data_IF_143878018602
#
_entry.id   IF_143878018602
#
_cell.length_a   1.000
_cell.length_b   1.000
_cell.length_c   1.000
_cell.angle_alpha   90.00
_cell.angle_beta   90.00
_cell.angle_gamma   90.00
#
_symmetry.space_group_name_H-M   'P 1'
#
loop_
_entity.id
_entity.type
_entity.pdbx_description
1 polymer ?
#
# COMPACT_ATOMS: atom_id res chain seq x y z
N UNK A 1 -10.54 6.12 27.37
CA UNK A 1 -10.26 4.56 27.80
C UNK A 1 -9.20 4.33 28.41
N UNK A 2 -8.99 3.08 28.43
CA UNK A 2 -7.57 2.64 29.02
C UNK A 2 -6.60 2.04 28.03
N UNK A 3 -5.94 2.72 27.47
CA UNK A 3 -4.60 2.79 26.04
C UNK A 3 -4.00 1.30 26.61
N UNK A 4 -3.47 1.34 28.12
CA UNK A 4 -2.79 0.02 28.95
C UNK A 4 -3.69 -1.14 28.75
N UNK A 5 -4.25 -1.66 27.81
CA UNK A 5 -4.31 -2.98 27.74
C UNK A 5 -3.54 -3.84 27.25
N UNK A 6 -3.68 -4.75 28.77
CA UNK A 6 -2.95 -6.24 28.45
C UNK A 6 -3.18 -6.90 27.40
N UNK A 7 -4.27 -7.20 26.84
CA UNK A 7 -4.50 -7.47 25.52
C UNK A 7 -3.88 -7.01 24.32
N UNK A 8 -3.95 -5.62 24.29
CA UNK A 8 -3.41 -5.37 23.21
C UNK A 8 -1.91 -5.05 23.30
N UNK A 9 -1.31 -4.94 24.69
CA UNK A 9 0.13 -5.13 24.95
C UNK A 9 0.46 -6.91 23.87
N UNK A 10 -0.14 -7.84 24.69
CA UNK A 10 -0.10 -9.53 24.48
C UNK A 10 -0.10 -9.00 22.61
N UNK A 11 -0.96 -8.79 21.95
CA UNK A 11 -1.19 -8.74 20.74
C UNK A 11 0.52 -7.93 19.94
N UNK A 12 0.70 -7.12 20.39
CA UNK A 12 1.59 -6.24 19.82
C UNK A 12 2.98 -7.27 20.06
N UNK A 13 3.22 -8.12 21.36
CA UNK A 13 4.15 -8.75 21.38
C UNK A 13 4.29 -10.15 20.62
N UNK A 14 2.71 -10.66 20.41
CA UNK A 14 2.83 -11.60 19.26
C UNK A 14 3.09 -11.22 17.59
N UNK A 15 2.58 -10.09 17.26
CA UNK A 15 2.84 -9.23 16.25
C UNK A 15 4.27 -9.53 15.52
N UNK A 16 5.01 -8.76 16.77
CA UNK A 16 6.42 -8.77 16.92
C UNK A 16 7.09 -9.78 16.46
N UNK A 17 6.86 -10.79 17.29
CA UNK A 17 7.20 -12.27 17.27
C UNK A 17 6.58 -12.85 16.21
N UNK A 18 5.99 -12.91 15.20
CA UNK A 18 5.48 -13.27 13.61
C UNK A 18 6.21 -12.77 12.44
N UNK A 19 6.64 -11.13 13.12
CA UNK A 19 7.04 -10.52 12.00
C UNK A 19 8.30 -10.43 11.47
N UNK A 20 9.18 -11.05 12.67
CA UNK A 20 10.06 -11.48 12.52
C UNK A 20 10.79 -10.10 12.10
N UNK A 21 10.72 -8.56 11.98
CA UNK A 21 11.72 -7.65 11.36
C UNK A 21 12.65 -7.61 12.22
N UNK A 22 13.82 -7.85 11.55
CA UNK A 22 15.28 -7.30 11.88
C UNK A 22 15.89 -6.94 11.44
N UNK A 23 15.49 -5.46 11.07
CA UNK A 23 16.27 -4.17 10.35
C UNK A 23 16.58 -2.94 11.58
N UNK A 24 17.61 -3.55 11.72
CA UNK A 24 18.77 -2.19 13.32
C UNK A 24 17.74 -0.30 12.55
N UNK A 25 17.80 -0.40 11.08
CA UNK A 25 17.05 1.07 10.55
C UNK A 25 15.63 1.22 10.92
N UNK A 26 14.69 -0.15 11.40
CA UNK A 26 13.32 -0.03 11.28
C UNK A 26 12.99 0.40 12.69
N UNK A 27 12.26 1.10 13.16
CA UNK A 27 12.40 1.89 14.70
C UNK A 27 10.84 0.90 14.57
N UNK A 28 9.64 1.18 13.95
CA UNK A 28 8.37 0.11 14.34
C UNK A 28 8.00 -0.50 12.86
N UNK A 29 7.03 -1.19 12.92
CA UNK A 29 6.06 -1.66 11.69
C UNK A 29 4.37 -1.24 12.48
N UNK A 30 3.69 -0.94 12.25
CA UNK A 30 2.41 -0.64 12.42
C UNK A 30 1.46 -1.39 11.39
N UNK A 31 0.47 -1.63 11.92
CA UNK A 31 -0.72 -2.55 10.81
C UNK A 31 -2.00 -1.78 11.29
N UNK A 32 -2.86 -1.01 10.36
CA UNK A 32 -4.08 -0.29 10.72
C UNK A 32 -5.41 -0.37 9.77
N UNK A 33 -6.52 -0.52 10.43
CA UNK A 33 -7.42 -1.55 9.71
C UNK A 33 -8.67 -0.01 10.36
N UNK A 34 -9.48 0.46 9.23
CA UNK A 34 -10.11 0.87 9.84
C UNK A 34 -11.23 0.84 9.22
N UNK A 35 -12.40 -0.19 9.99
CA UNK A 35 -13.85 -0.32 9.65
C UNK A 35 -14.50 0.93 9.37
N UNK A 36 -15.06 1.09 7.80
CA UNK A 36 -15.87 2.49 7.66
C UNK A 36 -17.24 2.45 8.37
N UNK A 37 -17.58 1.56 7.95
CA UNK A 37 -19.41 1.33 8.17
C UNK A 37 -19.47 1.47 10.17
N UNK A 38 -18.58 1.04 10.91
CA UNK A 38 -18.63 0.89 12.24
C UNK A 38 -18.33 2.14 12.85
N UNK A 39 -17.30 2.98 11.92
CA UNK A 39 -16.31 3.57 11.96
C UNK A 39 -15.14 3.23 13.47
N UNK A 40 -14.90 1.77 13.07
CA UNK A 40 -13.71 1.18 14.34
C UNK A 40 -12.29 1.22 13.76
N UNK A 41 -11.48 1.51 14.22
CA UNK A 41 -10.29 1.42 14.23
C UNK A 41 -9.39 0.96 15.16
N UNK A 42 -8.79 -0.30 14.58
CA UNK A 42 -8.19 -1.50 14.95
C UNK A 42 -6.58 -1.23 14.50
N UNK A 43 -5.87 -1.47 15.53
CA UNK A 43 -4.01 -0.71 15.43
C UNK A 43 -3.57 -2.16 15.68
N UNK A 44 -2.22 -2.40 15.24
CA UNK A 44 -1.45 -3.08 15.84
C UNK A 44 0.24 -2.56 15.45
N UNK A 45 1.58 -3.17 16.25
CA UNK A 45 2.90 -2.85 15.68
C UNK A 45 3.81 -3.21 16.79
N UNK A 46 5.12 -3.05 16.24
CA UNK A 46 5.96 -4.12 16.57
C UNK A 46 6.26 -3.15 17.63
N UNK A 47 6.12 -1.95 18.09
CA UNK A 47 6.81 -1.31 19.12
C UNK A 47 5.81 -0.91 20.06
N UNK A 48 5.24 -1.75 21.09
CA UNK A 48 4.01 -0.97 21.70
C UNK A 48 4.32 0.27 22.47
N UNK A 49 6.06 0.28 23.14
CA UNK A 49 5.90 2.09 23.80
C UNK A 49 5.42 3.04 22.59
N UNK A 50 5.78 2.78 20.91
CA UNK A 50 4.98 3.84 20.05
C UNK A 50 3.56 3.53 20.10
N UNK A 51 2.94 2.47 20.24
CA UNK A 51 1.50 2.55 20.81
C UNK A 51 0.82 3.22 21.57
N UNK A 52 1.09 3.19 22.70
CA UNK A 52 1.71 4.29 23.66
C UNK A 52 1.58 5.95 23.44
N UNK A 53 2.30 5.96 22.90
CA UNK A 53 2.95 7.24 22.74
C UNK A 53 2.37 8.24 21.55
N UNK A 54 1.30 7.13 20.45
CA UNK A 54 0.64 7.24 19.63
C UNK A 54 -0.93 8.19 19.85
N UNK A 55 -0.99 7.22 21.04
CA UNK A 55 -2.03 7.28 22.18
C UNK A 55 -2.67 8.51 23.01
N UNK A 56 -1.26 8.62 23.33
CA UNK A 56 -0.73 10.21 24.43
C UNK A 56 -1.16 11.32 23.60
N UNK A 57 -0.77 11.32 22.52
CA UNK A 57 -0.51 12.73 22.10
C UNK A 57 -1.60 13.03 20.94
N UNK A 58 -2.83 12.32 21.07
CA UNK A 58 -4.31 12.24 20.55
C UNK A 58 -4.17 12.25 19.18
N UNK A 59 -3.12 11.23 18.54
CA UNK A 59 -2.73 11.12 16.85
C UNK A 59 -4.10 10.05 16.35
N UNK A 60 -4.68 9.65 17.07
CA UNK A 60 -5.90 8.77 16.24
C UNK A 60 -6.74 9.76 15.86
N UNK A 61 -6.90 10.92 16.50
CA UNK A 61 -7.81 11.88 15.66
C UNK A 61 -7.59 12.51 14.10
N UNK A 62 -6.13 12.16 14.41
CA UNK A 62 -5.81 13.05 12.79
C UNK A 62 -6.06 11.92 12.12
N UNK A 63 -6.52 10.05 12.25
CA UNK A 63 -6.19 9.33 11.22
C UNK A 63 -7.24 9.23 9.98
N UNK A 64 -8.11 10.76 9.32
CA UNK A 64 -8.16 10.28 8.36
C UNK A 64 -7.79 11.10 7.81
N UNK A 65 -6.46 11.75 7.75
CA UNK A 65 -5.60 12.59 6.91
C UNK A 65 -4.16 11.80 6.63
N UNK A 66 -4.71 10.15 7.07
CA UNK A 66 -3.80 9.20 6.78
C UNK A 66 -4.40 8.46 5.77
N UNK A 67 -5.87 8.17 5.71
CA UNK A 67 -6.65 7.28 5.18
C UNK A 67 -6.52 7.85 3.07
N UNK A 68 -5.73 8.69 3.05
CA UNK A 68 -5.28 8.67 1.51
C UNK A 68 -4.89 7.90 0.50
N UNK A 69 -5.12 7.11 -0.09
CA UNK A 69 -4.63 6.00 -1.11
C UNK A 69 -3.45 5.84 -1.75
N UNK A 70 -2.91 4.63 -1.63
CA UNK A 70 -1.02 5.22 -1.81
C UNK A 70 -0.57 5.09 -0.83
N UNK A 71 1.11 5.82 -1.24
CA UNK A 71 1.72 5.65 -0.24
C UNK A 71 2.34 7.60 0.53
N UNK A 72 1.87 7.55 1.40
CA UNK A 72 1.64 9.08 2.24
C UNK A 72 3.24 8.80 2.97
N UNK A 73 3.79 10.20 3.13
CA UNK A 73 5.10 10.79 3.77
C UNK A 73 4.86 11.71 5.00
N UNK A 74 4.95 10.75 6.24
CA UNK A 74 4.07 11.67 7.62
C UNK A 74 4.65 13.14 7.67
N UNK A 75 6.01 13.20 7.32
CA UNK A 75 6.67 15.08 7.14
C UNK A 75 5.81 15.26 5.95
N UNK A 76 4.66 15.14 5.57
CA UNK A 76 4.24 15.94 4.73
C UNK A 76 2.67 16.53 4.58
N UNK A 77 2.31 15.56 5.75
CA UNK A 77 0.91 15.45 6.21
C UNK A 77 0.22 17.07 7.09
N UNK A 78 0.92 17.19 8.09
CA UNK A 78 0.98 18.29 8.88
C UNK A 78 1.64 18.48 9.96
N UNK A 79 2.20 19.57 10.94
CA UNK A 79 2.86 19.94 11.73
C UNK A 79 3.13 18.80 13.07
N UNK A 80 1.69 18.17 13.16
CA UNK A 80 1.47 17.35 14.48
C UNK A 80 2.64 15.75 14.45
N UNK A 81 2.19 15.44 12.70
CA UNK A 81 2.85 14.51 12.32
C UNK A 81 4.42 14.55 11.98
N UNK A 82 4.72 15.91 12.12
CA UNK A 82 6.34 16.06 12.04
C UNK A 82 6.64 16.18 13.55
N UNK A 83 6.35 16.76 14.76
CA UNK A 83 6.69 16.92 15.76
C UNK A 83 6.79 15.10 16.32
N UNK A 84 6.03 14.52 16.41
CA UNK A 84 5.88 13.22 16.88
C UNK A 84 6.80 12.15 16.46
N UNK A 85 7.26 12.65 15.08
CA UNK A 85 8.37 11.87 14.44
C UNK A 85 9.72 12.30 14.75
N UNK A 86 10.25 13.56 15.38
CA UNK A 86 11.16 14.20 16.12
C UNK A 86 10.80 13.59 17.44
N UNK A 87 10.05 13.30 18.24
CA UNK A 87 9.97 12.68 19.27
C UNK A 87 10.15 11.29 19.78
N UNK A 88 10.18 10.50 18.55
CA UNK A 88 10.09 9.35 18.55
C UNK A 88 11.54 8.53 17.94
N UNK A 89 12.67 10.30 17.59
CA UNK A 89 13.48 10.07 16.56
C UNK A 89 13.33 9.39 15.25
N UNK A 90 12.55 9.41 14.81
CA UNK A 90 12.38 8.54 13.02
C UNK A 90 12.62 9.84 12.14
N UNK A 91 13.78 9.50 11.06
CA UNK A 91 13.81 10.13 10.36
C UNK A 91 12.70 10.34 9.32
N UNK A 92 12.34 9.12 9.19
CA UNK A 92 10.94 9.03 7.71
C UNK A 92 10.18 7.74 8.49
N UNK A 93 8.81 8.67 8.18
CA UNK A 93 7.80 7.61 8.73
C UNK A 93 6.56 7.70 6.87
N UNK A 94 6.58 6.51 6.67
CA UNK A 94 5.56 6.36 5.65
C UNK A 94 4.26 5.55 5.85
N UNK A 95 3.03 5.69 4.98
CA UNK A 95 1.53 4.72 5.70
C UNK A 95 1.93 4.42 3.53
N UNK A 96 1.33 3.42 3.91
CA UNK A 96 1.06 2.48 3.14
C UNK A 96 -0.48 2.22 2.91
N UNK A 97 -1.57 2.96 1.99
CA UNK A 97 -2.80 2.59 2.48
C UNK A 97 -3.48 1.85 1.02
N UNK A 98 -4.97 1.32 1.43
CA UNK A 98 -5.60 0.71 0.05
C UNK A 98 -7.20 0.79 0.82
N UNK A 99 -8.06 1.53 -0.05
CA UNK A 99 -9.21 1.38 0.47
C UNK A 99 -10.16 0.60 -0.30
N UNK A 100 -10.80 -0.26 0.71
CA UNK A 100 -12.18 -0.91 -0.24
C UNK A 100 -13.51 0.03 0.00
N UNK A 101 -14.77 -0.85 -0.24
CA UNK A 101 -15.91 -0.07 0.59
C UNK A 101 -16.20 -0.31 2.08
N UNK A 102 -15.84 -1.13 2.55
CA UNK A 102 -15.94 -2.36 4.05
C UNK A 102 -14.67 -1.27 4.65
N UNK A 103 -13.65 -1.07 4.68
CA UNK A 103 -12.46 -0.83 5.14
C UNK A 103 -11.39 -0.42 4.88
N UNK A 104 -10.47 0.55 5.21
CA UNK A 104 -9.02 1.33 5.41
C UNK A 104 -8.05 0.66 5.63
N UNK A 105 -7.12 0.11 5.04
CA UNK A 105 -6.06 -0.66 5.63
C UNK A 105 -4.68 0.44 5.19
N UNK A 106 -4.15 0.55 6.64
CA UNK A 106 -2.78 1.67 6.33
C UNK A 106 -1.73 0.83 7.08
N UNK A 107 -0.93 0.25 6.24
CA UNK A 107 1.03 -0.11 6.42
C UNK A 107 1.80 0.71 6.92
N UNK A 108 1.85 0.98 8.27
CA UNK A 108 3.23 2.02 8.36
C UNK A 108 4.45 1.75 8.88
N UNK A 109 5.56 1.95 8.26
CA UNK A 109 6.79 1.78 9.03
C UNK A 109 7.25 3.06 9.21
N UNK A 110 8.00 3.44 10.27
CA UNK A 110 8.79 3.86 10.78
C UNK A 110 10.47 4.12 10.93
N UNK A 111 11.43 4.37 10.22
CA UNK A 111 13.09 4.17 10.33
C UNK A 111 13.81 5.59 10.60
N UNK A 112 14.76 5.33 11.32
CA UNK A 112 15.81 6.28 11.63
C UNK A 112 16.83 6.36 10.41
N UNK A 113 16.64 6.36 9.34
CA UNK A 113 16.89 6.74 7.58
C UNK A 113 16.00 6.87 7.07
N UNK A 114 16.05 7.62 5.95
CA UNK A 114 15.63 7.48 4.57
C UNK A 114 15.24 6.05 4.35
N UNK A 115 14.02 5.84 3.78
CA UNK A 115 13.47 4.82 3.53
C UNK A 115 13.55 4.91 1.47
N UNK A 116 14.42 3.99 1.00
CA UNK A 116 14.39 4.05 -0.25
C UNK A 116 13.27 3.31 -0.89
N UNK A 117 13.15 3.66 -2.29
CA UNK A 117 11.89 3.21 -2.83
C UNK A 117 11.49 1.92 -3.28
N UNK A 118 12.60 1.08 -3.14
CA UNK A 118 12.81 0.00 -3.05
C UNK A 118 12.40 -0.92 -1.88
N UNK A 119 12.50 -0.26 -1.02
CA UNK A 119 12.00 -0.42 0.68
C UNK A 119 10.28 -0.46 0.49
N UNK A 120 9.91 0.68 0.39
CA UNK A 120 8.51 0.81 0.01
C UNK A 120 8.37 0.25 -0.57
N UNK A 121 8.41 -0.54 -1.32
CA UNK A 121 7.68 -1.25 -2.39
C UNK A 121 7.95 -2.63 -2.34
N UNK A 122 8.95 -3.50 -1.34
CA UNK A 122 8.68 -4.26 -1.07
C UNK A 122 8.18 -4.32 0.64
N UNK A 123 7.67 -3.43 1.51
CA UNK A 123 7.47 -3.47 1.78
C UNK A 123 5.50 -3.30 2.20
N UNK A 124 5.13 -2.67 0.37
CA UNK A 124 4.14 -2.65 -0.47
C UNK A 124 3.37 -4.07 -0.43
N UNK A 125 4.71 -5.19 -1.09
CA UNK A 125 4.10 -6.54 -0.97
C UNK A 125 4.05 -7.12 0.18
N UNK A 126 4.15 -7.06 0.77
CA UNK A 126 3.79 -7.57 2.30
C UNK A 126 2.85 -7.25 3.00
N UNK A 127 2.30 -6.54 2.35
CA UNK A 127 0.95 -5.80 3.02
C UNK A 127 -0.39 -6.78 3.33
N UNK A 128 -0.97 -7.50 2.33
CA UNK A 128 -1.45 -8.59 2.60
C UNK A 128 -1.34 -9.67 3.73
N UNK A 129 0.17 -9.68 3.72
CA UNK A 129 0.45 -10.98 4.66
C UNK A 129 0.18 -10.62 6.13
N UNK A 130 0.72 -9.36 6.33
CA UNK A 130 0.82 -8.50 7.70
C UNK A 130 -1.25 -8.31 7.83
N UNK A 131 -1.46 -7.90 7.06
CA UNK A 131 -2.74 -7.75 7.32
C UNK A 131 -3.72 -8.96 7.85
N UNK A 132 -3.50 -9.77 7.31
CA UNK A 132 -4.29 -11.85 7.49
C UNK A 132 -3.05 -11.71 8.77
N UNK A 133 -1.92 -11.95 8.92
CA UNK A 133 -1.66 -12.13 10.21
C UNK A 133 -2.23 -11.21 11.85
N UNK A 134 -2.26 -10.16 11.11
CA UNK A 134 -2.81 -8.87 12.49
C UNK A 134 -4.69 -9.15 12.29
N UNK A 135 -5.41 -9.54 11.31
CA UNK A 135 -6.18 -10.07 11.63
C UNK A 135 -6.49 -11.37 12.57
N UNK A 136 -5.84 -12.78 12.18
CA UNK A 136 -5.62 -13.30 13.49
C UNK A 136 -5.06 -13.23 14.89
N UNK A 137 -4.45 -12.40 15.06
CA UNK A 137 -4.03 -11.64 16.26
C UNK A 137 -5.09 -10.83 16.99
N UNK A 138 -5.86 -10.01 16.12
CA UNK A 138 -7.13 -9.45 16.69
C UNK A 138 -8.29 -10.24 17.08
N UNK A 139 -8.61 -11.58 16.25
CA UNK A 139 -9.22 -12.52 16.61
C UNK A 139 -9.21 -13.44 17.96
N UNK A 140 -8.13 -13.49 17.92
CA UNK A 140 -7.12 -14.51 19.07
C UNK A 140 -7.20 -13.40 20.44
N UNK A 141 -6.72 -12.61 20.65
CA UNK A 141 -6.13 -11.64 21.94
C UNK A 141 -7.12 -10.63 21.95
N UNK A 142 -8.18 -10.37 21.17
CA UNK A 142 -9.53 -9.61 21.35
C UNK A 142 -9.35 -8.01 22.05
N UNK A 143 -8.42 -7.78 21.06
CA UNK A 143 -8.15 -5.74 21.98
C UNK A 143 -9.07 -4.95 21.80
N UNK A 144 -9.26 -4.11 22.55
CA UNK A 144 -10.51 -2.88 22.20
C UNK A 144 -9.67 -2.55 20.72
N UNK A 145 -10.99 -2.15 20.15
CA UNK A 145 -10.91 -1.19 19.05
C UNK A 145 -11.37 0.08 19.49
N UNK A 146 -11.07 1.29 18.78
CA UNK A 146 -11.57 2.45 18.76
C UNK A 146 -12.25 2.96 18.13
N UNK A 147 -13.17 3.67 18.86
CA UNK A 147 -14.24 4.72 18.10
C UNK A 147 -13.50 5.94 17.39
N UNK A 148 -13.45 5.91 16.40
CA UNK A 148 -12.71 7.51 15.31
C UNK A 148 -14.21 8.48 15.31
N UNK A 149 -13.79 9.56 15.19
CA UNK A 149 -14.84 10.50 14.26
C UNK A 149 -15.00 9.73 12.75
N UNK A 150 -16.18 9.36 11.98
CA UNK A 150 -16.16 9.39 11.17
C UNK A 150 -15.10 10.28 10.07
N UNK A 151 -14.43 9.27 9.33
CA UNK A 151 -13.29 9.95 8.76
C UNK A 151 -14.20 10.81 7.04
N UNK A 152 -13.40 12.17 7.24
CA UNK A 152 -14.01 13.01 6.34
C UNK A 152 -13.41 12.63 5.35
N UNK A 153 -13.55 11.46 4.36
CA UNK A 153 -12.61 11.45 3.19
C UNK A 153 -13.08 12.99 2.46
N UNK A 154 -12.04 13.53 2.55
CA UNK A 154 -12.22 14.72 1.81
C UNK A 154 -12.75 13.96 0.54
N UNK A 155 -13.56 14.46 -0.54
CA UNK A 155 -14.02 14.38 -1.72
C UNK A 155 -13.07 14.35 -2.46
N UNK A 156 -12.66 13.26 -3.33
CA UNK A 156 -11.66 13.08 -4.11
C UNK A 156 -11.58 14.51 -5.06
N UNK A 157 -11.04 15.49 -4.66
CA UNK A 157 -10.18 16.94 -5.67
C UNK A 157 -9.80 16.25 -6.58
N UNK A 158 -10.36 16.32 -7.49
CA UNK A 158 -9.29 15.46 -8.99
C UNK A 158 -7.96 16.04 -9.46
N UNK A 159 -7.57 17.15 -8.49
CA UNK A 159 -7.05 18.24 -8.44
C UNK A 159 -5.50 17.80 -8.01
N UNK A 160 -5.35 16.68 -7.28
CA UNK A 160 -3.70 16.59 -6.80
C UNK A 160 -3.27 15.24 -6.89
N UNK A 161 -3.94 14.38 -8.02
CA UNK A 161 -2.81 13.90 -8.85
C UNK A 161 -1.06 14.81 -9.09
N UNK A 162 -0.33 14.61 -7.88
CA UNK A 162 1.00 15.39 -8.19
C UNK A 162 1.47 15.15 -9.60
N UNK A 163 1.60 16.18 -10.34
CA UNK A 163 2.60 16.12 -11.66
C UNK A 163 3.73 15.30 -11.72
N UNK A 164 3.95 14.11 -11.13
CA UNK A 164 5.10 13.52 -11.27
C UNK A 164 4.67 12.70 -12.60
N UNK A 165 5.47 13.65 -13.56
CA UNK A 165 5.32 13.24 -14.82
C UNK A 165 5.93 11.76 -14.67
N UNK A 166 5.84 10.69 -14.50
CA UNK A 166 5.85 9.33 -14.50
C UNK A 166 6.25 9.04 -16.18
N UNK A 167 7.07 9.43 -16.97
CA UNK A 167 7.15 9.39 -18.40
C UNK A 167 6.88 7.91 -18.73
N UNK A 168 7.69 7.10 -17.57
CA UNK A 168 8.36 6.11 -17.64
C UNK A 168 8.12 5.03 -16.21
N UNK A 169 7.33 3.98 -16.22
CA UNK A 169 7.25 2.94 -15.15
C UNK A 169 8.57 2.04 -15.03
N UNK A 170 9.40 1.87 -14.34
CA UNK A 170 10.61 0.82 -13.71
C UNK A 170 10.33 -0.06 -13.33
N UNK A 171 10.68 -1.05 -13.96
CA UNK A 171 10.56 -2.86 -13.12
C UNK A 171 11.59 -3.38 -13.05
N UNK A 172 12.62 -3.25 -12.04
CA UNK A 172 13.81 -3.65 -12.25
C UNK A 172 15.07 -2.66 -13.82
N UNK A 173 15.57 -3.47 -14.72
CA UNK A 173 15.96 -2.73 -16.39
C UNK A 173 14.87 -2.99 -17.36
N UNK A 174 13.60 -2.95 -17.04
CA UNK A 174 12.70 -2.73 -17.86
C UNK A 174 12.02 -1.19 -17.97
N UNK A 175 11.65 -0.58 -18.55
CA UNK A 175 10.94 1.02 -18.84
C UNK A 175 10.12 0.52 -19.36
N UNK A 176 8.33 0.88 -19.52
CA UNK A 176 7.37 0.91 -20.21
C UNK A 176 6.80 2.28 -19.90
N UNK A 177 6.63 2.90 -21.03
CA UNK A 177 5.60 3.98 -21.21
C UNK A 177 3.74 4.29 -20.61
N UNK A 178 3.44 5.20 -19.80
CA UNK A 178 2.14 5.30 -19.93
C UNK A 178 1.37 4.18 -20.13
N UNK A 179 1.30 4.39 -21.28
CA UNK A 179 0.56 3.73 -22.98
C UNK A 179 0.30 2.04 -22.37
N UNK A 180 1.97 1.99 -22.44
CA UNK A 180 2.28 0.55 -22.25
C UNK A 180 1.71 0.02 -20.63
N UNK A 181 1.80 0.36 -19.89
CA UNK A 181 1.66 -0.06 -18.64
C UNK A 181 -0.04 0.07 -18.55
N UNK A 182 -0.78 0.58 -19.31
CA UNK A 182 -2.39 0.71 -19.29
C UNK A 182 -2.37 -0.56 -20.01
N UNK A 183 -2.23 -1.05 -21.25
CA UNK A 183 -1.89 -2.20 -22.03
C UNK A 183 -1.73 -3.26 -21.46
N UNK A 184 -0.81 -3.02 -20.58
CA UNK A 184 -0.69 -4.33 -19.85
C UNK A 184 -1.83 -4.99 -18.55
N UNK A 185 -2.04 -3.33 -17.95
CA UNK A 185 -3.33 -3.66 -16.78
C UNK A 185 -4.37 -4.41 -17.72
N UNK A 186 -5.00 -4.28 -18.23
CA UNK A 186 -6.16 -4.28 -19.57
C UNK A 186 -5.71 -5.93 -19.76
N UNK A 187 -4.89 -5.93 -20.74
CA UNK A 187 -4.44 -7.62 -20.81
C UNK A 187 -4.76 -8.44 -19.15
N UNK A 188 -4.06 -7.69 -18.53
CA UNK A 188 -4.45 -8.63 -17.01
C UNK A 188 -6.07 -8.97 -16.63
N UNK A 189 -6.66 -7.93 -16.91
CA UNK A 189 -7.77 -8.10 -17.05
C UNK A 189 -8.86 -9.02 -17.99
N UNK A 190 -7.70 -9.55 -18.54
CA UNK A 190 -8.07 -10.42 -19.74
C UNK A 190 -9.24 -9.80 -20.53
N UNK A 191 -8.62 -7.96 -21.00
CA UNK A 191 -9.66 -7.38 -21.99
C UNK A 191 -8.89 -7.79 -23.47
N UNK A 192 -10.11 -8.14 -24.48
CA UNK A 192 -9.26 -8.40 -25.64
C UNK A 192 -8.61 -7.21 -26.41
N UNK A 193 -7.95 -7.46 -27.24
CA UNK A 193 -6.49 -6.42 -28.28
C UNK A 193 -8.42 -5.19 -28.41
N UNK A 194 -9.11 -5.60 -29.24
CA UNK A 194 -10.30 -4.54 -29.82
C UNK A 194 -10.93 -3.63 -28.71
N UNK A 195 -11.07 -4.52 -27.76
CA UNK A 195 -11.29 -3.87 -26.37
C UNK A 195 -10.58 -2.69 -25.65
N UNK A 196 -9.42 -3.20 -26.06
CA UNK A 196 -8.18 -1.89 -25.36
C UNK A 196 -7.80 -0.93 -26.29
N UNK A 197 -8.20 -1.75 -27.91
CA UNK A 197 -8.30 -0.15 -28.96
C UNK A 197 -8.98 0.79 -28.65
N UNK A 198 -10.37 0.33 -28.40
CA UNK A 198 -11.39 1.34 -28.72
C UNK A 198 -11.01 1.91 -27.00
N UNK A 199 -10.89 1.65 -25.67
CA UNK A 199 -10.88 2.68 -24.81
C UNK A 199 -9.35 3.33 -24.63
N UNK A 200 -8.36 3.11 -25.61
CA UNK A 200 -7.16 3.94 -25.85
C UNK A 200 -7.50 4.72 -26.96
N UNK A 201 -9.26 4.93 -27.73
CA UNK A 201 -9.03 5.53 -28.70
C UNK A 201 -8.04 5.54 -30.07
N UNK A 202 -7.55 4.02 -30.06
CA UNK A 202 -6.86 4.24 -31.42
C UNK A 202 -7.07 2.86 -32.02
N UNK A 203 -6.16 2.47 -33.45
CA UNK A 203 -6.36 1.54 -33.84
C UNK A 203 -6.35 0.42 -33.75
N UNK A 204 -6.77 -0.89 -33.68
CA UNK A 204 -6.13 -2.21 -33.21
C UNK A 204 -4.48 -2.62 -33.61
N UNK A 205 -4.35 -1.78 -35.04
CA UNK A 205 -2.84 -2.36 -35.22
C UNK A 205 -1.94 -1.38 -34.49
N UNK A 206 -2.63 -0.67 -33.97
CA UNK A 206 -1.87 0.61 -33.16
C UNK A 206 -1.69 -0.17 -31.55
N UNK A 207 -2.55 -0.70 -31.51
CA UNK A 207 -2.56 -1.55 -29.93
C UNK A 207 -1.88 -2.67 -30.26
N UNK A 208 -1.80 -3.35 -31.21
CA UNK A 208 -0.84 -4.92 -31.93
C UNK A 208 0.68 -4.44 -31.55
N UNK A 209 1.06 -3.53 -32.54
CA UNK A 209 2.49 -2.69 -31.92
C UNK A 209 3.07 -2.37 -30.84
N UNK A 210 1.71 -2.28 -29.81
CA UNK A 210 2.22 -2.03 -28.34
C UNK A 210 2.84 -2.86 -27.89
N UNK A 211 2.01 -4.12 -28.12
CA UNK A 211 2.16 -5.53 -27.09
C UNK A 211 3.38 -5.94 -27.88
N UNK A 212 3.56 -5.96 -29.49
CA UNK A 212 4.83 -6.34 -29.94
C UNK A 212 6.35 -5.34 -29.00
N UNK A 213 6.13 -3.78 -28.46
CA UNK A 213 7.11 -3.38 -28.09
C UNK A 213 6.71 -4.07 -26.88
N UNK A 214 5.86 -3.97 -25.78
CA UNK A 214 5.98 -4.84 -24.43
C UNK A 214 6.76 -6.20 -25.04
N UNK A 215 6.24 -7.32 -25.61
CA UNK A 215 7.21 -8.27 -25.56
C UNK A 215 8.39 -8.23 -25.92
N UNK A 216 9.22 -6.92 -26.41
CA UNK A 216 10.53 -6.84 -26.71
C UNK A 216 10.81 -6.59 -25.78
N UNK A 217 10.35 -5.52 -24.79
CA UNK A 217 10.90 -5.15 -23.52
C UNK A 217 11.16 -6.59 -22.19
N UNK A 218 10.77 -7.50 -22.76
CA UNK A 218 10.25 -8.85 -21.85
C UNK A 218 10.94 -9.79 -22.48
N UNK A 219 11.69 -9.58 -23.79
CA UNK A 219 12.34 -10.97 -24.08
C UNK A 219 11.47 -11.98 -24.45
N UNK A 220 10.49 -11.27 -25.22
CA UNK A 220 9.12 -12.76 -25.86
C UNK A 220 8.44 -12.11 -26.72
N UNK A 221 9.23 -11.05 -28.12
CA UNK A 221 8.99 -11.21 -29.15
C UNK A 221 8.47 -12.34 -29.92
N UNK A 222 7.53 -12.04 -30.60
CA UNK A 222 6.40 -13.13 -31.61
C UNK A 222 5.88 -14.07 -30.32
N UNK A 223 6.04 -14.43 -29.15
CA UNK A 223 5.21 -15.54 -28.59
C UNK A 223 4.16 -15.26 -28.04
N UNK A 224 3.51 -16.44 -27.73
CA UNK A 224 2.13 -16.44 -27.75
C UNK A 224 1.75 -15.40 -26.53
N UNK A 225 0.37 -15.03 -26.27
CA UNK A 225 -0.14 -14.33 -25.09
C UNK A 225 0.33 -15.07 -23.74
N UNK A 226 -0.30 -16.18 -23.94
CA UNK A 226 0.37 -17.13 -22.49
C UNK A 226 2.10 -17.17 -22.11
N UNK A 227 2.90 -16.87 -23.01
CA UNK A 227 4.46 -16.53 -22.37
C UNK A 227 4.39 -15.13 -22.52
N UNK A 228 3.54 -13.95 -22.74
CA UNK A 228 3.46 -12.79 -22.27
C UNK A 228 2.97 -12.70 -20.52
N UNK A 229 2.20 -13.52 -20.36
CA UNK A 229 1.54 -13.57 -18.68
C UNK A 229 2.70 -14.11 -18.21
N UNK A 230 3.51 -15.28 -17.98
CA UNK A 230 3.92 -16.15 -17.47
C UNK A 230 5.41 -14.60 -17.25
N UNK A 231 5.85 -14.31 -18.34
CA UNK A 231 7.12 -12.98 -18.96
C UNK A 231 6.55 -11.87 -17.31
N UNK A 232 4.96 -11.63 -17.54
CA UNK A 232 4.51 -10.45 -16.65
C UNK A 232 4.81 -10.98 -14.79
N UNK A 233 4.79 -12.33 -14.90
CA UNK A 233 4.51 -12.87 -13.87
C UNK A 233 5.92 -12.83 -13.07
N UNK A 234 6.56 -13.35 -13.89
CA UNK A 234 8.24 -13.55 -13.32
C UNK A 234 8.99 -12.47 -12.95
N UNK A 235 8.57 -11.36 -13.72
CA UNK A 235 8.76 -9.54 -13.97
C UNK A 235 8.44 -9.15 -12.50
N UNK A 236 7.20 -9.78 -12.01
CA UNK A 236 6.63 -8.60 -10.57
C UNK A 236 5.58 -7.90 -11.01
N UNK A 237 5.55 -7.64 -12.28
CA UNK A 237 4.87 -6.93 -12.84
C UNK A 237 3.73 -6.87 -12.77
N UNK A 238 3.26 -8.66 -13.02
CA UNK A 238 1.29 -8.91 -12.95
C UNK A 238 1.08 -8.78 -11.48
N UNK A 239 2.08 -8.85 -10.43
CA UNK A 239 1.45 -8.72 -8.78
C UNK A 239 1.44 -7.66 -8.87
N UNK A 240 2.43 -6.43 -9.36
CA UNK A 240 2.00 -4.99 -8.82
C UNK A 240 0.54 -5.05 -9.44
N UNK A 241 0.40 -5.03 -11.09
CA UNK A 241 -0.48 -4.52 -11.63
C UNK A 241 -1.80 -5.01 -10.85
N UNK A 242 -1.92 -6.39 -10.19
CA UNK A 242 -2.96 -7.30 -9.85
C UNK A 242 -2.97 -6.74 -8.19
N UNK A 243 -2.26 -6.24 -7.82
CA UNK A 243 -2.32 -5.97 -6.40
C UNK A 243 -3.43 -4.76 -6.35
N UNK A 244 -4.36 -3.74 -6.83
CA UNK A 244 -4.68 -3.19 -6.89
C UNK A 244 -6.63 -4.08 -7.34
N UNK A 245 -6.43 -4.98 -7.97
CA UNK A 245 -7.31 -6.01 -8.64
C UNK A 245 -7.53 -7.35 -7.32
N UNK A 246 -6.67 -7.95 -6.59
CA UNK A 246 -7.21 -8.81 -5.46
C UNK A 246 -8.68 -8.23 -4.94
N UNK A 247 -9.78 -8.41 -5.75
CA UNK A 247 -10.59 -8.31 -5.06
C UNK A 247 -11.69 -9.57 -5.68
N UNK A 248 -12.60 -10.23 -5.32
CA UNK A 248 -13.63 -11.52 -5.06
C UNK A 248 -13.02 -12.48 -4.84
N UNK A 249 -13.74 -13.12 -4.12
CA UNK A 249 -14.81 -13.21 -4.21
C UNK A 249 -15.79 -13.35 -2.39
#
# INVERSE_FOLDING_TARGET
>A
MNVEERNMEEACKKFKSHLGFNNRNVIHVAFSRIDTAQNKLLTICTDYNWHLEYWSEDMYKSVGKRCEEGVNVWNKIDEDHKQILKKIHAEQKVDITTSNEEYIDILSLASNQPLSVRSILNLSSLKPQIGYLAQNIWHTEKPNYLKIPAPTLAPATDETLLNIDISQYSFGGLTFSEKEMQTIQWLLQLKSIKEIAWIHRCSETAERKRIESIKRKLNCSGKSSSYLFNALKKSGIAQACLSNYTMSQ
#
